data_IF_535444542923
#
_entry.id   IF_535444542923
#
_cell.length_a   1.000
_cell.length_b   1.000
_cell.length_c   1.000
_cell.angle_alpha   90.00
_cell.angle_beta   90.00
_cell.angle_gamma   90.00
#
_symmetry.space_group_name_H-M   'P 1'
#
loop_
_entity.id
_entity.type
_entity.pdbx_description
1 polymer ?
#
# COMPACT_ATOMS: atom_id res chain seq x y z
N UNK A 1 22.66 8.27 -18.58
CA UNK A 1 22.90 8.43 -19.16
C UNK A 1 22.40 8.17 -18.15
N UNK A 2 22.74 8.55 -18.09
CA UNK A 2 22.34 8.84 -17.58
C UNK A 2 22.14 9.63 -17.24
N UNK A 3 22.55 9.93 -17.56
CA UNK A 3 21.95 10.49 -16.99
C UNK A 3 20.40 11.45 -17.12
N UNK A 4 20.20 11.15 -16.30
CA UNK A 4 19.07 11.88 -16.31
C UNK A 4 19.32 13.16 -15.89
N UNK A 5 18.33 13.83 -16.98
CA UNK A 5 18.65 15.89 -16.51
C UNK A 5 17.50 15.67 -15.63
N UNK A 6 17.57 16.62 -14.94
CA UNK A 6 16.32 17.08 -13.73
C UNK A 6 15.09 17.31 -13.91
N UNK A 7 14.77 17.32 -15.33
CA UNK A 7 13.49 17.32 -16.09
C UNK A 7 12.86 16.38 -16.24
N UNK A 8 13.67 14.87 -16.20
CA UNK A 8 13.56 13.59 -15.99
C UNK A 8 12.98 13.25 -14.67
N UNK A 9 13.78 13.87 -13.83
CA UNK A 9 13.56 13.45 -12.48
C UNK A 9 12.56 13.90 -12.23
N UNK A 10 11.97 15.72 -12.36
CA UNK A 10 10.51 15.93 -11.75
C UNK A 10 9.40 15.35 -12.28
N UNK A 11 9.60 14.41 -13.66
CA UNK A 11 8.51 13.45 -14.30
C UNK A 11 8.43 12.51 -13.74
N UNK A 12 9.41 11.76 -13.58
CA UNK A 12 9.10 10.88 -12.73
C UNK A 12 8.82 10.46 -10.91
N UNK A 13 8.77 11.91 -10.79
CA UNK A 13 8.72 11.72 -9.25
C UNK A 13 6.93 12.27 -9.50
N UNK A 14 6.56 13.10 -10.15
CA UNK A 14 4.82 13.14 -10.52
C UNK A 14 4.43 12.05 -10.55
N UNK A 15 4.91 11.13 -11.49
CA UNK A 15 4.76 10.18 -11.92
C UNK A 15 4.37 8.75 -10.82
N UNK A 16 5.39 8.98 -9.24
CA UNK A 16 5.32 8.25 -8.17
C UNK A 16 4.64 8.73 -7.83
N UNK A 17 4.26 10.20 -7.55
CA UNK A 17 2.92 10.23 -6.98
C UNK A 17 1.34 10.07 -7.03
N UNK A 18 1.27 9.96 -8.05
CA UNK A 18 -0.07 9.36 -8.70
C UNK A 18 0.02 7.59 -8.76
N UNK A 19 1.27 7.12 -9.03
CA UNK A 19 0.89 5.70 -8.16
C UNK A 19 0.98 5.65 -7.04
N UNK A 20 1.32 6.57 -6.07
CA UNK A 20 0.55 6.45 -4.53
C UNK A 20 -0.66 6.56 -4.22
N UNK A 21 -0.89 7.73 -5.17
CA UNK A 21 -2.73 7.85 -4.84
C UNK A 21 -3.31 6.33 -5.18
N UNK A 22 -2.76 5.61 -6.74
CA UNK A 22 -3.40 4.55 -7.30
C UNK A 22 -3.47 3.42 -5.99
N UNK A 23 -1.93 3.40 -5.78
CA UNK A 23 -2.32 2.26 -4.35
C UNK A 23 -2.86 2.65 -3.37
N UNK A 24 -3.11 3.24 -2.75
CA UNK A 24 -4.05 4.13 -1.79
C UNK A 24 -5.34 3.56 -2.00
N UNK A 25 -5.83 3.47 -3.03
CA UNK A 25 -6.87 3.53 -3.54
C UNK A 25 -6.82 2.06 -3.48
N UNK A 26 -6.33 0.99 -4.10
CA UNK A 26 -6.20 -0.37 -3.92
C UNK A 26 -6.10 -0.96 -2.67
N UNK A 27 -5.37 -0.06 -1.50
CA UNK A 27 -5.31 -0.56 -0.76
C UNK A 27 -7.09 -0.36 0.55
N UNK A 28 -7.44 0.39 0.02
CA UNK A 28 -8.78 0.72 0.68
C UNK A 28 -9.60 -0.08 -0.10
N UNK A 29 -9.67 -0.68 -1.05
CA UNK A 29 -10.59 -2.06 -2.03
C UNK A 29 -9.81 -3.27 -1.23
N UNK A 30 -8.88 -3.27 -0.56
CA UNK A 30 -8.50 -4.77 -0.31
C UNK A 30 -8.94 -4.49 0.93
N UNK A 31 -8.63 -3.23 2.19
CA UNK A 31 -9.53 -3.66 3.07
C UNK A 31 -10.55 -4.17 3.35
N UNK A 32 -11.97 -3.29 2.57
CA UNK A 32 -13.33 -3.82 2.39
C UNK A 32 -12.98 -5.52 1.84
N UNK A 33 -12.13 -6.20 1.14
CA UNK A 33 -12.27 -7.50 0.35
C UNK A 33 -12.11 -8.28 1.97
N UNK A 34 -11.06 -7.57 2.78
CA UNK A 34 -10.86 -7.93 4.00
C UNK A 34 -11.51 -8.14 5.06
N UNK A 35 -12.39 -7.73 5.42
CA UNK A 35 -13.37 -7.62 6.09
C UNK A 35 -14.77 -8.76 5.17
N UNK A 36 -15.00 -8.79 4.46
CA UNK A 36 -15.97 -10.13 3.78
C UNK A 36 -15.13 -11.05 4.03
N UNK A 37 -13.90 -11.33 3.12
CA UNK A 37 -13.47 -12.71 2.82
C UNK A 37 -12.92 -13.99 3.82
N UNK A 38 -12.94 -14.91 3.61
CA UNK A 38 -13.28 -15.72 4.71
C UNK A 38 -11.96 -16.90 4.00
N UNK A 39 -10.82 -17.49 4.96
CA UNK A 39 -10.35 -18.70 4.18
C UNK A 39 -8.81 -18.67 3.93
N UNK A 40 -8.97 -19.17 2.60
CA UNK A 40 -8.28 -19.06 2.04
C UNK A 40 -8.13 -17.92 0.92
N UNK A 41 -9.30 -17.36 0.44
CA UNK A 41 -9.12 -15.78 0.10
C UNK A 41 -8.80 -14.82 0.54
N UNK A 42 -8.96 -14.88 2.28
CA UNK A 42 -8.46 -14.01 3.03
C UNK A 42 -6.85 -14.24 3.04
N UNK A 43 -6.09 -15.18 3.06
CA UNK A 43 -5.01 -15.57 2.60
C UNK A 43 -4.29 -14.69 1.88
N UNK A 44 -5.05 -15.29 0.67
CA UNK A 44 -4.74 -14.00 -0.74
C UNK A 44 -4.49 -12.69 -0.71
N UNK A 45 -5.68 -11.95 0.04
CA UNK A 45 -5.72 -10.83 0.67
C UNK A 45 -4.63 -9.88 1.45
N UNK A 46 -4.38 -11.32 1.90
CA UNK A 46 -3.01 -10.11 3.18
C UNK A 46 -1.88 -10.65 2.61
N UNK A 47 -1.53 -10.94 1.15
CA UNK A 47 -0.34 -11.26 -0.11
C UNK A 47 -0.23 -9.90 -0.69
N UNK A 48 -1.73 -9.63 -1.18
CA UNK A 48 -1.81 -8.66 -1.94
C UNK A 48 -1.63 -6.77 -0.83
N UNK A 49 -1.91 -7.39 0.59
CA UNK A 49 -1.89 -5.81 1.42
C UNK A 49 -0.51 -6.00 1.68
N UNK A 50 0.47 -7.37 1.86
CA UNK A 50 1.71 -7.01 2.02
C UNK A 50 2.73 -6.43 1.00
N UNK A 51 2.44 -7.24 -0.38
CA UNK A 51 3.09 -6.38 -1.38
C UNK A 51 2.81 -5.00 -1.48
N UNK A 52 1.52 -4.38 -1.49
CA UNK A 52 1.03 -2.74 -1.80
C UNK A 52 1.46 -2.17 -0.88
N UNK A 53 1.68 -2.66 0.51
CA UNK A 53 2.59 -1.68 1.60
C UNK A 53 3.53 -1.56 1.38
N UNK A 54 4.31 -2.23 0.65
CA UNK A 54 5.89 -2.88 0.52
C UNK A 54 6.25 -1.67 -0.82
N UNK A 55 5.44 -1.46 -1.58
CA UNK A 55 5.10 -0.68 -3.00
C UNK A 55 5.36 0.67 -1.83
N UNK A 56 4.50 1.28 -1.09
CA UNK A 56 3.96 2.70 -0.33
C UNK A 56 5.47 2.58 0.58
N UNK A 57 6.33 1.98 0.84
CA UNK A 57 7.50 2.03 1.07
C UNK A 57 7.22 1.94 2.87
N UNK A 58 6.23 1.08 3.19
CA UNK A 58 5.94 0.77 4.52
C UNK A 58 7.14 -0.35 5.18
N UNK A 59 7.73 -0.32 6.34
CA UNK A 59 8.76 -0.57 6.92
C UNK A 59 8.58 -2.27 6.96
N UNK A 60 9.07 -3.08 6.53
CA UNK A 60 9.06 -4.72 6.52
C UNK A 60 8.43 -5.14 8.17
N UNK A 61 9.06 -4.98 9.46
CA UNK A 61 8.51 -5.11 10.55
C UNK A 61 7.19 -4.57 10.82
N UNK A 62 6.89 -3.30 10.21
CA UNK A 62 5.17 -2.75 9.85
C UNK A 62 4.64 -3.83 9.16
N UNK A 63 4.75 -3.83 8.23
CA UNK A 63 4.58 -5.29 7.44
C UNK A 63 3.64 -6.02 7.77
N UNK A 64 4.89 -6.91 8.27
CA UNK A 64 4.54 -8.01 8.95
C UNK A 64 3.86 -7.87 10.48
N UNK A 65 4.22 -6.87 10.73
CA UNK A 65 2.86 -7.07 12.42
C UNK A 65 1.45 -7.01 12.14
N UNK A 66 0.98 -6.27 10.93
CA UNK A 66 -0.02 -6.27 10.76
C UNK A 66 -0.98 -7.30 9.97
N UNK A 67 -0.08 -8.04 9.11
CA UNK A 67 -0.20 -8.77 8.46
C UNK A 67 -0.08 -9.98 9.16
N UNK A 68 0.23 -10.50 10.47
CA UNK A 68 -0.07 -11.25 11.27
C UNK A 68 -0.98 -11.36 11.88
N UNK A 69 -0.79 -10.23 12.44
CA UNK A 69 -2.58 -9.29 13.39
C UNK A 69 -4.16 -10.13 12.75
N UNK A 70 -3.76 -10.24 11.84
CA UNK A 70 -5.23 -10.51 10.45
C UNK A 70 -6.30 -9.95 11.27
N UNK A 71 -5.98 -8.46 11.09
CA UNK A 71 -6.77 -7.81 11.43
C UNK A 71 -6.98 -6.64 10.52
N UNK A 72 -7.96 -6.34 9.69
CA UNK A 72 -8.27 -5.61 8.59
C UNK A 72 -8.47 -4.32 9.02
N UNK A 73 -8.52 -3.86 10.91
CA UNK A 73 -8.65 -2.28 11.17
C UNK A 73 -7.34 -1.91 11.07
N UNK A 74 -6.46 -2.79 11.12
CA UNK A 74 -4.90 -2.02 11.29
C UNK A 74 -4.62 -1.50 9.76
N UNK A 75 -4.89 -1.90 8.81
CA UNK A 75 -5.12 -1.73 7.51
C UNK A 75 -5.30 -0.65 7.70
N UNK A 76 -6.97 -0.41 7.89
CA UNK A 76 -7.62 0.85 7.70
C UNK A 76 -7.04 2.02 8.59
N UNK A 77 -6.90 2.04 9.61
CA UNK A 77 -6.15 3.25 10.17
C UNK A 77 -4.32 3.55 9.59
N UNK A 78 -3.79 2.18 9.35
CA UNK A 78 -2.75 2.77 8.09
C UNK A 78 -3.32 3.70 7.30
N UNK A 79 -4.14 3.29 6.46
CA UNK A 79 -4.48 4.28 5.00
C UNK A 79 -5.03 4.82 5.39
N UNK A 80 -5.46 5.60 6.70
CA UNK A 80 -6.22 7.05 7.22
C UNK A 80 -4.90 7.20 7.55
N UNK A 81 -2.98 7.38 8.29
CA UNK A 81 -2.59 7.70 7.89
C UNK A 81 -1.99 7.96 6.93
N UNK A 82 -1.60 7.06 6.05
CA UNK A 82 -1.16 7.83 5.04
C UNK A 82 -1.75 8.79 3.94
N UNK A 83 -3.49 8.82 4.26
CA UNK A 83 -4.24 9.54 3.06
C UNK A 83 -3.82 10.91 4.07
N UNK A 84 -3.70 11.01 5.67
CA UNK A 84 -3.66 12.78 6.29
C UNK A 84 -1.78 12.90 5.79
N UNK A 85 -1.15 11.93 5.11
CA UNK A 85 0.47 12.74 4.75
C UNK A 85 0.39 13.48 3.54
N UNK A 86 -0.63 13.07 2.89
CA UNK A 86 -0.87 13.26 1.31
C UNK A 86 -1.28 14.40 0.82
#
# INVERSE_FOLDING_TARGET
MAKRSPYQQRVIRNYYKNQDAIMLQRLGDLVTDLFLAEGKARVRLWKRVATTLEKLEIPAKRVQHIVQSDNPALVADLLKELLAKS
#
